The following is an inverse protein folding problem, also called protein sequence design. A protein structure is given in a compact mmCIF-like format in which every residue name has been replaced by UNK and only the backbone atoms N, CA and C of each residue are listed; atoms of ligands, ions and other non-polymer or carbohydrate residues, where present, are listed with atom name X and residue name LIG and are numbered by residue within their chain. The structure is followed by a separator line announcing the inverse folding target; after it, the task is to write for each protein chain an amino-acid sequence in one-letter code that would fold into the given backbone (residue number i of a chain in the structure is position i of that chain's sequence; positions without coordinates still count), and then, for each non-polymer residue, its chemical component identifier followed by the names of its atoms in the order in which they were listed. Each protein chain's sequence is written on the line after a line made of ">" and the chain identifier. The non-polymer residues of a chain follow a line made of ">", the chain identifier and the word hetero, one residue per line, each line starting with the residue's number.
data_IF_002729793838
#
_entry.id   IF_002729793838
#
_cell.length_a   1.000
_cell.length_b   1.000
_cell.length_c   1.000
_cell.angle_alpha   90.00
_cell.angle_beta   90.00
_cell.angle_gamma   90.00
#
_symmetry.space_group_name_H-M   'P 1'
#
loop_
_entity.id
_entity.type
_entity.pdbx_description
1 polymer ?
#
# COMPACT_ATOMS: atom_id res chain seq x y z
N UNK A 1 -21.24 13.90 15.41
CA UNK A 1 -21.25 13.74 13.88
C UNK A 1 -19.82 13.61 13.73
N UNK A 2 -19.67 12.14 13.15
CA UNK A 2 -17.89 12.01 13.36
C UNK A 2 -17.83 12.45 11.98
N UNK A 3 -17.01 13.70 11.12
CA UNK A 3 -16.50 14.40 10.09
C UNK A 3 -16.34 13.42 8.81
N UNK A 4 -15.56 12.58 9.40
CA UNK A 4 -14.84 11.28 8.91
C UNK A 4 -16.69 10.19 7.70
N UNK A 5 -17.36 10.53 8.90
CA UNK A 5 -18.80 9.29 8.00
C UNK A 5 -19.17 9.67 6.53
N UNK A 6 -19.18 11.16 6.62
CA UNK A 6 -19.16 11.47 5.30
C UNK A 6 -18.20 11.68 3.61
N UNK A 7 -16.98 10.99 4.45
CA UNK A 7 -15.87 10.28 3.47
C UNK A 7 -15.82 10.15 2.54
N UNK A 8 -14.83 9.54 1.63
CA UNK A 8 -14.78 9.03 0.58
C UNK A 8 -13.72 8.25 1.05
N UNK A 9 -13.98 7.04 0.68
CA UNK A 9 -12.83 5.87 0.69
C UNK A 9 -11.91 6.18 -0.39
N UNK A 10 -10.64 5.35 0.68
CA UNK A 10 -9.18 5.81 -0.13
C UNK A 10 -8.27 4.28 0.28
N UNK A 11 -7.35 3.99 -0.58
CA UNK A 11 -6.63 2.94 -0.14
C UNK A 11 -5.30 3.69 -0.44
N UNK A 12 -4.42 3.20 0.31
CA UNK A 12 -2.77 3.75 0.70
C UNK A 12 -2.16 2.86 0.94
N UNK A 13 -0.99 2.68 -0.58
CA UNK A 13 -0.13 1.84 -0.43
C UNK A 13 1.65 2.39 0.38
N UNK A 14 1.80 1.78 1.64
CA UNK A 14 2.47 2.72 1.88
C UNK A 14 4.20 1.20 2.06
N UNK A 15 5.20 1.61 1.64
CA UNK A 15 6.25 0.91 1.46
C UNK A 15 7.16 0.85 2.54
N UNK A 16 7.70 -0.21 3.18
CA UNK A 16 8.51 -0.36 4.63
C UNK A 16 9.56 -1.31 3.66
N UNK A 17 10.63 -1.30 4.99
CA UNK A 17 11.88 -2.00 4.59
C UNK A 17 12.32 -2.63 6.13
N UNK A 18 12.88 -3.74 6.44
CA UNK A 18 13.65 -4.10 7.83
C UNK A 18 14.97 -3.45 8.01
N UNK A 19 15.35 -3.28 9.18
CA UNK A 19 15.85 -2.15 9.48
C UNK A 19 17.33 -2.38 9.36
N UNK A 20 17.59 -3.64 9.48
CA UNK A 20 19.31 -4.80 9.56
C UNK A 20 19.18 -6.31 8.59
N UNK A 21 19.75 -6.41 8.06
CA UNK A 21 19.85 -7.58 7.76
C UNK A 21 20.17 -8.18 5.93
N UNK A 22 20.57 -9.15 5.40
CA UNK A 22 20.40 -9.19 4.16
C UNK A 22 19.91 -10.64 3.44
N UNK A 23 19.28 -10.64 2.88
CA UNK A 23 19.24 -9.23 1.67
C UNK A 23 17.84 -8.49 2.97
N UNK A 24 17.82 -7.38 2.32
CA UNK A 24 17.21 -6.46 2.65
C UNK A 24 15.39 -6.90 1.70
N UNK A 25 14.64 -6.57 3.00
CA UNK A 25 12.78 -7.02 2.90
C UNK A 25 12.16 -6.29 2.81
N UNK A 26 11.62 -5.90 1.53
CA UNK A 26 10.48 -4.69 1.40
C UNK A 26 9.40 -5.26 1.47
N UNK A 27 8.40 -4.22 2.42
CA UNK A 27 7.04 -5.19 2.12
C UNK A 27 5.97 -3.54 1.73
N UNK A 28 5.33 -4.19 0.97
CA UNK A 28 4.29 -2.92 0.29
C UNK A 28 2.83 -3.14 0.77
N UNK A 29 2.26 -2.39 2.00
CA UNK A 29 1.34 -3.19 2.49
C UNK A 29 0.11 -1.88 2.33
N UNK A 30 -1.06 -2.02 2.08
CA UNK A 30 -2.01 -1.51 1.28
C UNK A 30 -3.12 -1.42 3.01
N UNK A 31 -3.61 0.13 2.77
CA UNK A 31 -4.92 0.01 4.36
C UNK A 31 -5.93 1.15 3.61
N UNK A 32 -6.89 0.86 4.08
CA UNK A 32 -8.33 1.15 3.73
C UNK A 32 -8.65 2.50 4.72
N UNK A 33 -9.22 3.76 4.10
CA UNK A 33 -9.63 4.83 5.03
C UNK A 33 -10.44 5.57 4.66
N UNK A 34 -11.35 6.13 5.62
CA UNK A 34 -12.27 7.36 5.16
C UNK A 34 -11.95 8.17 5.44
N UNK A 35 -11.72 9.18 4.68
CA UNK A 35 -11.27 11.01 4.50
C UNK A 35 -11.75 11.72 3.42
N UNK A 36 -11.56 13.13 3.87
CA UNK A 36 -12.02 14.12 2.91
C UNK A 36 -11.07 14.64 1.62
N UNK A 37 -9.74 14.16 1.76
CA UNK A 37 -8.97 14.19 0.61
C UNK A 37 -8.11 13.30 0.98
N UNK A 38 -7.48 13.08 -0.46
CA UNK A 38 -6.14 12.47 -0.29
C UNK A 38 -5.30 12.66 0.87
N UNK A 39 -5.08 13.86 0.66
CA UNK A 39 -3.89 14.20 1.62
C UNK A 39 -4.57 13.54 3.11
N UNK A 40 -5.51 13.89 3.54
CA UNK A 40 -6.23 13.19 4.51
C UNK A 40 -5.85 11.65 4.70
N UNK A 41 -5.61 11.10 3.70
CA UNK A 41 -5.99 9.93 4.12
C UNK A 41 -4.44 9.19 4.10
N UNK A 42 -3.59 9.85 3.21
CA UNK A 42 -2.16 10.07 3.59
C UNK A 42 -1.91 10.06 4.65
N UNK A 43 -2.30 11.16 5.08
CA UNK A 43 -2.10 11.67 6.64
C UNK A 43 -2.24 10.52 7.58
N UNK A 44 -3.64 9.72 7.58
CA UNK A 44 -4.07 8.68 7.93
C UNK A 44 -3.23 7.70 8.39
N UNK A 45 -2.88 7.06 7.05
CA UNK A 45 -1.91 6.19 6.83
C UNK A 45 -0.42 6.48 7.71
N UNK A 46 -0.24 7.12 7.22
CA UNK A 46 1.31 7.30 7.48
C UNK A 46 1.30 7.70 9.36
N UNK A 47 0.38 8.14 9.65
CA UNK A 47 -0.12 7.53 11.36
C UNK A 47 -0.29 6.44 11.73
N UNK A 48 -0.67 6.01 10.81
CA UNK A 48 -1.28 4.16 11.31
C UNK A 48 0.52 3.67 10.72
N UNK A 49 1.35 4.00 10.20
CA UNK A 49 2.48 3.53 9.78
C UNK A 49 3.69 3.19 10.87
N UNK A 50 3.29 4.50 11.40
CA UNK A 50 4.17 4.83 12.58
C UNK A 50 3.65 3.61 14.10
N UNK A 51 2.63 3.42 14.20
CA UNK A 51 2.07 2.43 14.91
C UNK A 51 2.49 1.14 14.59
N UNK A 52 2.50 1.01 13.12
CA UNK A 52 2.90 -0.62 12.90
C UNK A 52 3.82 -0.66 13.40
N UNK A 53 5.06 0.10 12.91
CA UNK A 53 6.31 -0.31 13.09
C UNK A 53 6.86 -0.09 14.36
N UNK A 54 6.07 0.24 15.60
CA UNK A 54 6.14 0.04 16.79
C UNK A 54 6.71 -1.00 17.40
N UNK A 55 8.03 -1.13 17.61
CA UNK A 55 8.49 -2.56 18.16
C UNK A 55 9.06 -3.61 17.06
N UNK A 56 8.88 -3.36 15.88
CA UNK A 56 9.57 -4.55 15.59
C UNK A 56 10.46 -3.86 14.37
N UNK A 57 11.17 -4.30 13.79
CA UNK A 57 12.60 -4.15 13.06
C UNK A 57 12.36 -3.43 11.53
N UNK A 58 10.85 -3.15 11.37
CA UNK A 58 11.16 -2.21 9.98
C UNK A 58 10.84 -0.94 10.25
N UNK A 59 11.23 -0.18 9.20
CA UNK A 59 10.76 0.97 9.13
C UNK A 59 10.13 1.50 7.82
N UNK A 60 9.23 2.41 8.38
CA UNK A 60 8.22 2.99 7.25
C UNK A 60 9.70 4.09 6.10
N UNK A 61 9.17 3.59 5.13
CA UNK A 61 10.43 4.65 3.68
C UNK A 61 9.72 5.78 3.70
N UNK A 62 8.84 6.25 4.00
CA UNK A 62 8.08 7.42 3.59
C UNK A 62 7.36 7.38 2.22
N UNK A 63 7.57 6.23 1.58
CA UNK A 63 6.65 6.34 0.18
C UNK A 63 5.34 6.03 0.41
N UNK A 64 4.53 6.72 0.18
CA UNK A 64 2.51 6.48 0.20
C UNK A 64 2.29 6.78 -1.07
N UNK A 65 1.21 6.08 -1.48
CA UNK A 65 0.46 6.35 -2.83
C UNK A 65 -1.32 5.88 -2.34
N UNK A 66 -1.76 6.75 -2.44
CA UNK A 66 -3.23 6.83 -2.30
C UNK A 66 -4.00 6.22 -3.54
N UNK A 67 -5.30 5.90 -3.32
CA UNK A 67 -5.98 5.33 -4.85
C UNK A 67 -7.41 6.13 -3.82
N UNK A 68 -8.47 6.33 -4.93
CA UNK A 68 -9.92 6.69 -4.66
C UNK A 68 -10.34 5.93 -4.67
N UNK A 69 -11.38 5.54 -4.05
CA UNK A 69 -12.06 3.96 -4.14
C UNK A 69 -13.54 4.37 -4.92
N UNK A 70 -13.86 4.42 -5.72
CA UNK A 70 -15.18 4.74 -6.40
C UNK A 70 -16.40 3.70 -5.72
N UNK A 71 -16.18 2.57 -5.43
CA UNK A 71 -17.06 2.40 -4.57
C UNK A 71 -16.71 1.72 -3.25
N UNK A 72 -18.17 1.13 -2.00
CA UNK A 72 -17.39 1.13 -0.80
C UNK A 72 -16.72 -0.35 -1.03
N UNK A 73 -15.83 -0.65 -0.12
CA UNK A 73 -15.29 -1.46 0.17
C UNK A 73 -16.18 -2.65 0.33
N UNK A 74 -16.08 -4.13 -0.27
CA UNK A 74 -17.08 -5.09 -0.23
C UNK A 74 -16.66 -6.22 -0.96
N UNK A 75 -17.60 -7.10 -1.49
CA UNK A 75 -17.62 -8.72 -1.97
C UNK A 75 -17.38 -7.35 -3.73
N UNK A 76 -16.10 -7.93 -4.13
CA UNK A 76 -15.63 -7.76 -5.55
C UNK A 76 -14.88 -6.44 -5.85
N UNK A 77 -14.76 -5.50 -4.76
CA UNK A 77 -14.71 -3.70 -5.10
C UNK A 77 -13.54 -3.25 -5.43
N UNK A 78 -12.95 -2.92 -6.39
CA UNK A 78 -11.57 -2.32 -6.55
C UNK A 78 -11.04 -1.20 -5.22
N UNK A 79 -10.22 -1.89 -5.27
CA UNK A 79 -9.60 -0.86 -4.13
C UNK A 79 -8.35 -0.80 -4.10
N UNK A 80 -7.78 -0.59 -5.58
CA UNK A 80 -6.15 -0.25 -5.45
C UNK A 80 -6.09 -0.70 -7.52
N UNK A 81 -5.68 0.34 -7.91
CA UNK A 81 -5.56 0.39 -9.31
C UNK A 81 -4.59 1.60 -9.45
N UNK A 82 -3.27 0.54 -10.88
CA UNK A 82 -2.25 1.67 -10.71
C UNK A 82 -1.68 1.34 -12.66
N UNK A 83 -1.56 1.99 -12.96
CA UNK A 83 -1.27 1.94 -14.88
C UNK A 83 0.30 2.43 -14.73
N UNK A 84 0.65 1.86 -15.30
CA UNK A 84 2.02 1.90 -16.35
C UNK A 84 2.62 2.01 -17.24
N UNK A 85 3.33 3.23 -18.28
CA UNK A 85 3.66 2.59 -19.61
C UNK A 85 4.78 1.91 -19.38
N UNK A 86 5.03 0.64 -20.66
CA UNK A 86 6.34 0.47 -20.18
C UNK A 86 6.11 -0.42 -21.97
N UNK A 87 7.34 -0.28 -22.81
CA UNK A 87 7.84 -0.65 -24.14
C UNK A 87 7.94 -2.21 -23.73
N UNK A 88 7.87 -3.16 -22.59
CA UNK A 88 8.31 -4.09 -23.04
C UNK A 88 6.77 -5.32 -22.87
N UNK A 89 7.33 -6.25 -23.73
CA UNK A 89 5.76 -7.28 -23.71
C UNK A 89 5.33 -7.75 -22.67
N UNK A 90 4.14 -8.10 -22.50
CA UNK A 90 3.60 -8.80 -21.70
C UNK A 90 4.16 -9.59 -20.80
N UNK A 91 4.89 -10.80 -21.19
CA UNK A 91 5.62 -11.87 -20.44
C UNK A 91 6.64 -11.27 -19.95
N UNK A 92 7.82 -9.95 -20.66
CA UNK A 92 8.74 -9.58 -19.80
C UNK A 92 8.56 -8.64 -18.87
N UNK A 93 7.20 -8.19 -18.89
CA UNK A 93 6.91 -6.96 -17.94
C UNK A 93 6.18 -7.13 -16.71
N UNK A 94 5.41 -8.80 -16.61
CA UNK A 94 5.21 -9.38 -15.65
C UNK A 94 6.47 -10.05 -14.82
N UNK A 95 7.88 -10.89 -15.58
CA UNK A 95 8.44 -10.77 -14.75
C UNK A 95 9.57 -10.03 -14.15
N UNK A 96 9.28 -8.30 -15.14
CA UNK A 96 10.13 -7.39 -14.40
C UNK A 96 9.03 -6.96 -12.93
N UNK A 97 8.17 -7.07 -12.67
CA UNK A 97 7.41 -6.45 -11.86
C UNK A 97 6.70 -6.69 -11.19
N UNK A 98 6.10 -8.49 -11.03
CA UNK A 98 5.55 -9.03 -10.24
C UNK A 98 6.02 -10.81 -10.27
N UNK A 99 6.82 -11.16 -10.82
CA UNK A 99 7.38 -12.48 -11.03
C UNK A 99 8.67 -12.70 -11.32
N UNK A 100 9.45 -11.63 -10.80
CA UNK A 100 10.75 -11.54 -10.58
C UNK A 100 11.57 -13.06 -9.97
N UNK A 101 10.84 -13.89 -9.24
CA UNK A 101 11.85 -15.00 -8.47
C UNK A 101 11.74 -14.33 -7.19
N UNK A 102 11.44 -13.59 -6.67
CA UNK A 102 11.88 -12.71 -5.27
C UNK A 102 10.68 -12.03 -4.80
N UNK A 103 9.54 -12.32 -5.04
CA UNK A 103 8.37 -11.91 -4.31
C UNK A 103 8.25 -13.10 -3.64
N UNK A 104 7.74 -12.71 -2.17
CA UNK A 104 6.79 -13.74 -1.24
C UNK A 104 5.86 -13.18 -0.73
N UNK A 105 5.00 -13.61 -0.32
CA UNK A 105 3.85 -13.34 0.37
C UNK A 105 4.07 -13.28 2.27
N UNK A 106 3.92 -12.61 2.94
CA UNK A 106 4.27 -12.42 4.35
C UNK A 106 3.72 -13.67 4.58
N UNK A 107 4.37 -14.05 6.39
CA UNK A 107 3.70 -15.06 6.83
C UNK A 107 1.90 -14.96 6.75
N UNK A 108 1.46 -16.02 5.67
CA UNK A 108 0.41 -15.97 6.20
C UNK A 108 -0.31 -16.98 7.05
N UNK A 109 -0.43 -16.34 8.21
CA UNK A 109 -0.43 -17.99 9.19
C UNK A 109 -1.21 -18.89 8.53
#
# INVERSE_FOLDING_TARGET
>A
MDENADGQWYAVRCVFHNDAGEPVVYEERITLWRAGSFDEAIALAEAEAVEYTDGISFTYSGLAQAFHLFDEPGHGAEVYSLMRDSDLPPGEYLTRFFDTGDERQGAVG
#
